data_IF_108584696274
#
_entry.id   IF_108584696274
#
_cell.length_a   1.000
_cell.length_b   1.000
_cell.length_c   1.000
_cell.angle_alpha   90.00
_cell.angle_beta   90.00
_cell.angle_gamma   90.00
#
_symmetry.space_group_name_H-M   'P 1'
#
loop_
_entity.id
_entity.type
_entity.pdbx_description
1 polymer ?
#
# COMPACT_ATOMS: atom_id res chain seq x y z
N UNK A 1 10.29 25.29 24.75
CA UNK A 1 10.02 25.72 23.17
C UNK A 1 9.94 27.20 23.03
N UNK A 2 10.90 27.97 21.51
CA UNK A 2 10.53 29.06 21.56
C UNK A 2 9.00 29.71 21.77
N UNK A 3 8.53 31.02 21.81
CA UNK A 3 7.10 31.72 21.68
C UNK A 3 7.15 31.77 20.35
N UNK A 4 5.35 31.79 19.68
CA UNK A 4 5.53 32.17 18.79
C UNK A 4 5.64 33.41 17.59
N UNK A 5 5.75 32.41 16.93
CA UNK A 5 6.02 34.72 15.83
C UNK A 5 5.15 35.41 15.62
N UNK A 6 3.74 35.12 16.26
CA UNK A 6 2.43 35.74 16.80
C UNK A 6 2.52 36.77 17.52
N UNK A 7 3.12 36.73 18.40
CA UNK A 7 3.69 37.39 19.60
C UNK A 7 4.89 38.40 19.91
N UNK A 8 5.59 38.50 18.75
CA UNK A 8 6.29 39.68 18.68
C UNK A 8 7.32 40.26 20.00
N UNK A 9 7.87 39.34 20.43
CA UNK A 9 8.41 39.11 21.56
C UNK A 9 10.25 39.49 21.42
N UNK A 10 10.59 40.91 21.58
CA UNK A 10 11.92 40.55 21.26
C UNK A 10 11.95 41.98 20.57
N UNK A 11 13.44 41.84 20.10
CA UNK A 11 13.69 43.21 18.62
C UNK A 11 13.07 43.12 17.61
N UNK A 12 12.17 44.24 17.75
CA UNK A 12 11.61 44.29 15.95
C UNK A 12 11.55 45.18 15.12
N UNK A 13 11.30 45.60 14.28
CA UNK A 13 11.95 46.41 13.03
C UNK A 13 10.74 45.68 11.74
N UNK A 14 11.25 47.04 10.70
CA UNK A 14 10.88 47.12 9.48
C UNK A 14 11.70 46.98 8.43
N UNK A 15 12.27 46.21 7.23
CA UNK A 15 13.24 46.00 6.39
C UNK A 15 12.05 46.31 4.68
N UNK A 16 12.05 47.06 4.51
CA UNK A 16 11.66 47.09 2.77
C UNK A 16 12.86 46.62 2.12
N UNK A 17 12.33 45.68 1.27
CA UNK A 17 12.99 45.34 -0.12
C UNK A 17 12.45 45.13 -1.80
N UNK A 18 13.06 45.54 -2.20
CA UNK A 18 12.76 45.31 -3.65
C UNK A 18 13.06 44.50 -4.19
N UNK A 19 12.05 43.49 -5.01
CA UNK A 19 12.29 42.33 -6.03
C UNK A 19 12.00 42.55 -7.38
N UNK A 20 13.51 42.01 -8.07
CA UNK A 20 13.50 42.09 -9.47
C UNK A 20 13.26 40.41 -9.93
N UNK A 21 12.29 40.26 -10.83
CA UNK A 21 12.60 38.56 -11.42
C UNK A 21 13.54 38.68 -12.64
N UNK A 22 14.71 37.97 -12.45
CA UNK A 22 15.96 38.28 -12.85
C UNK A 22 15.62 37.02 -14.31
N UNK A 23 14.94 36.32 -13.96
CA UNK A 23 14.27 34.87 -15.08
C UNK A 23 12.84 35.28 -14.96
N UNK A 24 11.86 34.44 -15.54
CA UNK A 24 10.58 34.04 -15.91
C UNK A 24 9.92 33.65 -14.34
N UNK A 25 9.20 33.89 -14.06
CA UNK A 25 8.74 33.70 -12.97
C UNK A 25 7.50 33.52 -12.83
N UNK A 26 7.04 32.47 -12.26
CA UNK A 26 5.84 31.65 -11.87
C UNK A 26 5.69 31.30 -10.31
N UNK A 27 3.93 31.56 -10.34
CA UNK A 27 3.92 31.28 -9.11
C UNK A 27 1.97 31.07 -9.37
N UNK A 28 1.59 29.59 -8.90
CA UNK A 28 0.48 28.90 -9.32
C UNK A 28 -0.54 29.96 -8.57
N UNK A 29 -1.82 29.99 -9.09
CA UNK A 29 -2.77 30.21 -8.51
C UNK A 29 -3.73 29.08 -7.76
N UNK A 30 -3.91 28.66 -7.02
CA UNK A 30 -5.17 27.41 -6.75
C UNK A 30 -6.78 27.54 -7.06
N UNK A 31 -6.80 28.79 -6.83
CA UNK A 31 -8.29 29.40 -7.02
C UNK A 31 -9.03 29.16 -8.16
N UNK A 32 -8.01 29.51 -9.34
CA UNK A 32 -8.30 30.12 -11.13
C UNK A 32 -8.07 28.42 -12.07
N UNK A 33 -8.32 27.13 -11.70
CA UNK A 33 -7.75 26.31 -12.17
C UNK A 33 -8.70 26.07 -13.72
N UNK A 34 -8.01 26.52 -14.54
CA UNK A 34 -8.84 26.21 -16.25
C UNK A 34 -7.99 24.65 -16.30
N UNK A 35 -9.41 23.53 -16.95
CA UNK A 35 -9.22 22.52 -18.02
C UNK A 35 -8.85 22.63 -19.40
N UNK A 36 -7.85 21.99 -19.90
CA UNK A 36 -7.48 22.48 -21.18
C UNK A 36 -8.65 21.61 -22.13
N UNK A 37 -9.03 22.41 -23.11
CA UNK A 37 -10.36 22.49 -23.81
C UNK A 37 -10.04 20.82 -25.16
N UNK A 38 -8.72 20.77 -24.93
CA UNK A 38 -8.55 19.36 -26.05
C UNK A 38 -7.70 18.37 -25.13
N UNK A 39 -7.46 18.37 -23.73
CA UNK A 39 -6.89 17.39 -22.88
C UNK A 39 -7.05 17.35 -21.57
N UNK A 40 -8.20 17.18 -20.87
CA UNK A 40 -8.99 17.38 -19.68
C UNK A 40 -7.09 16.42 -18.64
N UNK A 41 -6.15 15.97 -19.03
CA UNK A 41 -5.25 15.62 -18.34
C UNK A 41 -4.53 16.93 -17.75
N UNK A 42 -4.03 18.32 -18.65
CA UNK A 42 -3.41 19.24 -18.62
C UNK A 42 -4.44 20.61 -17.52
N UNK A 43 -4.07 20.75 -16.31
CA UNK A 43 -4.23 21.99 -16.16
C UNK A 43 -3.68 23.06 -15.82
N UNK A 44 -4.18 23.99 -16.37
CA UNK A 44 -3.94 25.62 -16.60
C UNK A 44 -3.98 26.41 -15.53
N UNK A 45 -2.83 26.95 -15.12
CA UNK A 45 -3.31 28.22 -13.83
C UNK A 45 -2.40 28.99 -14.47
N UNK A 46 -3.69 30.29 -14.09
CA UNK A 46 -2.95 31.48 -13.80
C UNK A 46 -1.75 31.76 -12.93
N UNK A 47 -1.28 32.90 -12.73
CA UNK A 47 -0.32 33.42 -12.20
C UNK A 47 -1.34 34.13 -10.81
N UNK A 48 -0.59 33.60 -9.77
CA UNK A 48 -0.86 34.31 -8.41
C UNK A 48 -1.86 35.95 -8.20
N UNK A 49 -2.56 36.09 -8.05
CA UNK A 49 -3.77 37.15 -7.44
C UNK A 49 -3.79 37.35 -6.59
N UNK A 50 -3.66 38.90 -5.88
CA UNK A 50 -3.92 39.51 -4.90
C UNK A 50 -4.89 40.80 -4.96
N UNK A 51 -6.46 41.12 -4.53
CA UNK A 51 -6.85 42.14 -5.03
C UNK A 51 -7.13 42.42 -6.95
N UNK A 52 -6.86 41.37 -6.96
CA UNK A 52 -7.01 41.03 -8.94
C UNK A 52 -5.50 41.68 -9.51
N UNK A 53 -4.68 42.21 -8.66
CA UNK A 53 -3.19 42.30 -9.28
C UNK A 53 -2.18 41.18 -9.17
N UNK A 54 -1.52 41.07 -10.03
CA UNK A 54 -0.61 39.87 -9.91
C UNK A 54 0.30 39.87 -8.33
N UNK A 55 0.50 39.20 -7.81
CA UNK A 55 1.30 39.14 -6.52
C UNK A 55 2.00 38.03 -6.07
N UNK A 56 2.94 38.31 -5.60
CA UNK A 56 3.67 37.09 -4.84
C UNK A 56 3.26 36.77 -3.32
N UNK A 57 2.63 35.36 -2.83
CA UNK A 57 1.93 35.34 -1.31
C UNK A 57 3.15 35.73 -0.79
N UNK A 58 3.19 35.98 0.20
CA UNK A 58 3.71 35.97 1.50
C UNK A 58 4.19 34.82 2.17
N UNK A 59 3.32 33.78 2.25
CA UNK A 59 3.97 32.22 2.15
C UNK A 59 4.78 31.60 1.54
N UNK A 60 4.85 32.37 0.29
CA UNK A 60 5.85 31.58 -0.88
C UNK A 60 6.79 32.48 -0.51
N UNK A 61 7.23 33.83 -0.36
CA UNK A 61 8.42 34.25 0.05
C UNK A 61 9.15 33.73 1.51
N UNK A 62 8.39 33.91 2.17
CA UNK A 62 8.82 33.51 3.53
C UNK A 62 9.32 31.83 3.45
N UNK A 63 8.65 31.04 2.62
CA UNK A 63 9.30 29.18 2.43
C UNK A 63 10.43 29.29 1.52
N UNK A 64 10.73 30.58 0.63
CA UNK A 64 11.95 30.24 0.13
C UNK A 64 12.67 31.26 0.64
N UNK A 65 13.20 32.16 1.10
CA UNK A 65 14.14 32.51 1.82
C UNK A 65 14.22 31.92 3.25
N UNK A 66 13.38 31.20 3.82
CA UNK A 66 13.62 30.15 5.04
C UNK A 66 14.41 28.82 4.20
N UNK A 67 13.75 28.89 3.39
CA UNK A 67 14.78 27.31 2.64
C UNK A 67 16.42 27.53 2.01
N UNK A 68 16.30 28.89 1.11
CA UNK A 68 17.82 29.46 1.70
C UNK A 68 18.67 29.28 2.58
N UNK A 69 18.18 30.16 3.67
CA UNK A 69 18.74 30.00 4.87
C UNK A 69 18.46 29.13 5.23
N UNK A 70 18.46 28.05 5.58
CA UNK A 70 18.66 26.88 6.15
C UNK A 70 19.46 25.70 5.74
N UNK A 71 19.23 26.12 4.15
CA UNK A 71 20.50 25.51 3.18
C UNK A 71 22.07 26.24 3.29
N UNK A 72 22.21 27.51 3.21
CA UNK A 72 22.88 28.05 3.31
C UNK A 72 23.50 27.75 4.68
N UNK A 73 23.03 28.22 5.64
CA UNK A 73 24.14 27.97 7.11
C UNK A 73 24.23 27.07 7.66
N UNK A 74 23.45 25.34 6.65
CA UNK A 74 23.28 24.25 7.81
C UNK A 74 22.40 24.11 8.96
N UNK A 75 21.48 24.95 8.75
CA UNK A 75 20.65 25.45 10.44
C UNK A 75 19.85 23.99 9.77
N UNK A 76 18.56 24.13 11.09
CA UNK A 76 17.90 23.31 11.36
C UNK A 76 16.76 23.22 10.65
N UNK A 77 16.07 21.78 10.17
CA UNK A 77 15.24 21.52 9.52
C UNK A 77 13.89 22.17 10.13
N UNK A 78 13.46 23.45 10.15
CA UNK A 78 11.96 24.27 10.96
C UNK A 78 10.66 23.44 10.49
N UNK A 79 10.62 22.88 8.97
CA UNK A 79 9.57 22.32 8.98
C UNK A 79 10.24 20.76 7.91
N UNK A 80 9.85 20.21 9.19
CA UNK A 80 10.15 18.60 9.07
C UNK A 80 8.84 17.90 9.00
N UNK A 81 8.92 17.05 8.18
CA UNK A 81 7.56 15.63 8.52
C UNK A 81 8.40 14.37 9.00
N UNK A 82 8.39 14.06 10.55
CA UNK A 82 8.91 12.79 10.66
C UNK A 82 8.58 11.89 10.43
N UNK A 83 7.90 11.44 9.28
CA UNK A 83 7.24 10.59 8.74
C UNK A 83 7.67 9.11 8.44
N UNK A 84 7.30 7.50 9.17
CA UNK A 84 8.27 6.88 8.30
C UNK A 84 7.51 6.58 7.16
N UNK A 85 8.63 6.53 5.73
CA UNK A 85 8.07 6.13 4.49
C UNK A 85 8.42 5.14 4.18
N UNK A 86 7.03 4.38 3.47
CA UNK A 86 6.86 3.32 2.61
C UNK A 86 7.26 3.42 1.54
N UNK A 87 8.21 1.84 1.24
CA UNK A 87 8.49 1.67 -0.29
C UNK A 87 7.46 0.25 -0.84
N UNK A 88 7.82 0.05 -1.97
CA UNK A 88 7.29 -1.42 -2.51
C UNK A 88 8.17 -2.28 -2.43
N UNK A 89 7.57 -3.21 -1.55
CA UNK A 89 8.28 -4.68 -1.22
C UNK A 89 9.09 -4.93 -2.24
N UNK A 90 10.54 -5.79 -2.22
CA UNK A 90 10.97 -6.12 -3.43
C UNK A 90 10.75 -7.54 -4.28
N UNK A 91 10.71 -7.92 -5.08
CA UNK A 91 10.09 -9.11 -5.80
C UNK A 91 10.41 -10.70 -5.28
N UNK A 92 11.84 -10.05 -4.37
CA UNK A 92 12.30 -11.43 -3.77
C UNK A 92 11.83 -11.71 -2.42
N UNK A 93 11.23 -10.65 -1.95
CA UNK A 93 10.89 -10.86 -0.08
C UNK A 93 9.29 -10.85 -0.44
N UNK A 94 8.68 -10.44 -1.58
CA UNK A 94 7.47 -10.90 -2.23
C UNK A 94 6.82 -12.48 -2.26
N UNK A 95 7.98 -12.99 -2.18
CA UNK A 95 8.35 -14.60 -2.34
C UNK A 95 7.55 -15.28 -1.18
N UNK A 96 7.71 -14.67 -0.06
CA UNK A 96 7.74 -15.12 1.50
C UNK A 96 6.72 -14.56 2.28
N UNK A 97 5.58 -13.95 1.01
CA UNK A 97 4.51 -13.93 1.49
C UNK A 97 3.87 -15.24 1.68
N UNK A 98 3.20 -15.43 2.86
CA UNK A 98 2.35 -16.36 3.05
C UNK A 98 0.62 -15.89 3.11
N UNK A 99 -0.40 -16.50 2.47
CA UNK A 99 -2.05 -15.73 2.75
C UNK A 99 -2.16 -16.74 3.70
N UNK A 100 -3.15 -15.97 4.66
CA UNK A 100 -3.75 -16.12 5.27
C UNK A 100 -4.98 -15.22 5.34
N UNK A 101 -6.36 -15.65 6.44
CA UNK A 101 -7.44 -15.47 6.54
C UNK A 101 -7.44 -14.90 7.97
N UNK A 102 -7.72 -13.72 8.47
CA UNK A 102 -8.39 -13.39 9.29
C UNK A 102 -9.25 -14.28 10.46
N UNK A 103 -8.43 -14.44 11.74
CA UNK A 103 -9.84 -14.51 12.36
C UNK A 103 -9.98 -14.25 13.42
N UNK A 104 -11.11 -14.88 14.47
CA UNK A 104 -11.01 -14.14 16.18
C UNK A 104 -11.45 -15.59 16.54
N UNK A 105 -10.78 -15.59 17.58
CA UNK A 105 -11.07 -16.04 18.98
C UNK A 105 -12.06 -16.14 19.54
N UNK A 106 -12.22 -17.07 20.69
CA UNK A 106 -13.78 -17.14 21.56
C UNK A 106 -13.48 -16.10 22.19
N UNK A 107 -12.04 -15.44 22.83
CA UNK A 107 -11.65 -14.22 23.42
C UNK A 107 -11.77 -13.19 22.79
N UNK A 108 -12.39 -13.34 21.39
CA UNK A 108 -12.14 -11.95 20.20
C UNK A 108 -11.11 -11.94 20.15
N UNK A 109 -9.56 -12.04 20.09
CA UNK A 109 -8.60 -12.15 19.79
C UNK A 109 -8.30 -12.32 18.58
N UNK A 110 -7.47 -11.82 17.64
CA UNK A 110 -6.98 -12.10 16.62
C UNK A 110 -5.73 -12.83 16.01
N UNK A 111 -6.39 -13.70 15.17
CA UNK A 111 -5.10 -14.84 14.92
C UNK A 111 -5.48 -15.14 13.36
N UNK A 112 -4.18 -15.53 13.01
CA UNK A 112 -4.52 -15.44 11.50
C UNK A 112 -4.23 -16.68 11.18
N UNK A 113 -4.64 -17.80 10.56
CA UNK A 113 -5.05 -18.79 9.66
C UNK A 113 -4.46 -18.97 8.39
N UNK A 114 -2.82 -19.12 8.44
CA UNK A 114 -2.20 -19.58 7.59
C UNK A 114 -3.15 -20.61 6.06
N UNK A 115 -2.87 -20.14 4.77
CA UNK A 115 -3.51 -20.71 3.57
C UNK A 115 -2.62 -21.17 2.26
N UNK A 116 -1.40 -22.32 2.96
CA UNK A 116 -0.25 -22.74 2.58
C UNK A 116 -0.52 -23.58 0.91
N UNK A 117 -2.13 -23.30 0.64
CA UNK A 117 -2.38 -24.03 -0.87
C UNK A 117 -2.00 -25.31 -0.49
N UNK A 118 -1.24 -26.30 -1.58
CA UNK A 118 -0.72 -27.34 -1.06
C UNK A 118 0.82 -27.79 -0.67
N UNK A 119 1.54 -26.44 -0.55
CA UNK A 119 3.08 -26.16 -0.27
C UNK A 119 3.22 -26.17 1.34
N UNK A 120 4.44 -26.34 1.75
CA UNK A 120 4.28 -26.24 3.35
C UNK A 120 5.54 -25.37 3.82
N UNK A 121 5.50 -24.31 4.77
CA UNK A 121 5.93 -23.08 4.75
C UNK A 121 7.50 -23.22 5.06
N UNK A 122 8.20 -23.15 4.75
CA UNK A 122 9.70 -23.12 5.08
C UNK A 122 9.86 -22.21 6.22
N UNK A 123 11.57 -22.01 6.82
CA UNK A 123 11.84 -21.39 8.32
C UNK A 123 11.47 -20.08 7.97
N UNK A 124 11.88 -19.43 6.58
CA UNK A 124 11.91 -17.62 6.26
C UNK A 124 10.44 -17.60 5.36
N UNK A 125 9.36 -18.29 5.27
CA UNK A 125 8.26 -18.53 5.43
C UNK A 125 8.06 -18.52 3.68
N UNK A 126 8.59 -18.80 2.97
CA UNK A 126 8.41 -19.32 1.38
C UNK A 126 7.92 -20.84 1.22
N UNK A 127 7.20 -20.94 0.28
CA UNK A 127 7.13 -21.99 -0.16
C UNK A 127 7.90 -23.11 -0.91
N UNK A 128 7.58 -23.97 0.13
CA UNK A 128 9.00 -25.30 -0.27
C UNK A 128 8.64 -25.55 -1.82
N UNK A 129 7.50 -25.47 -2.19
CA UNK A 129 7.11 -26.59 -3.46
C UNK A 129 6.48 -25.21 -3.98
N UNK A 130 5.41 -25.43 -4.70
CA UNK A 130 4.42 -24.62 -5.82
C UNK A 130 4.17 -23.29 -4.34
N UNK A 131 3.55 -22.23 -5.75
CA UNK A 131 3.38 -21.37 -4.79
C UNK A 131 1.89 -21.17 -4.15
N UNK A 132 1.60 -20.73 -3.05
CA UNK A 132 0.92 -20.66 -2.39
C UNK A 132 -0.63 -21.01 -2.48
N UNK A 133 -1.10 -19.62 -3.58
CA UNK A 133 -1.99 -19.69 -4.33
C UNK A 133 -2.07 -19.49 -5.53
N UNK A 134 -3.52 -20.07 -5.75
CA UNK A 134 -3.76 -20.47 -7.12
C UNK A 134 -4.07 -18.90 -8.05
N UNK A 135 -3.67 -19.14 -9.59
CA UNK A 135 -3.81 -18.37 -10.50
C UNK A 135 -5.46 -18.08 -10.56
N UNK A 136 -6.05 -17.06 -11.02
CA UNK A 136 -7.12 -16.93 -11.67
C UNK A 136 -7.33 -16.43 -12.73
N UNK A 137 -7.27 -16.82 -13.87
CA UNK A 137 -7.29 -16.09 -15.30
C UNK A 137 -8.69 -14.97 -15.49
N UNK A 138 -8.22 -13.43 -15.27
CA UNK A 138 -9.07 -12.64 -15.70
C UNK A 138 -8.98 -11.54 -16.70
N UNK A 139 -7.79 -10.92 -16.61
CA UNK A 139 -7.34 -9.85 -17.90
C UNK A 139 -6.21 -10.78 -18.66
N UNK A 140 -6.69 -12.10 -19.17
CA UNK A 140 -5.62 -12.34 -20.43
C UNK A 140 -5.89 -11.98 -21.41
N UNK A 141 -5.18 -11.81 -22.58
CA UNK A 141 -5.69 -11.48 -24.12
C UNK A 141 -6.65 -12.03 -24.65
N UNK A 142 -6.52 -13.42 -24.59
CA UNK A 142 -7.63 -14.70 -24.68
C UNK A 142 -8.10 -14.47 -23.60
N UNK A 143 -9.89 -14.38 -24.24
CA UNK A 143 -10.76 -13.62 -23.39
C UNK A 143 -11.58 -15.33 -23.26
N UNK A 144 -11.21 -16.61 -24.00
CA UNK A 144 -11.46 -17.99 -23.31
C UNK A 144 -11.05 -18.17 -22.49
N UNK A 145 -9.51 -18.10 -22.07
CA UNK A 145 -8.87 -18.16 -21.28
C UNK A 145 -9.30 -17.77 -19.63
N UNK A 146 -10.06 -16.33 -19.86
CA UNK A 146 -10.52 -16.25 -18.34
C UNK A 146 -11.80 -16.71 -17.61
N UNK A 147 -11.93 -16.65 -16.29
CA UNK A 147 -12.66 -17.73 -15.18
C UNK A 147 -13.60 -16.41 -15.26
N UNK A 148 -15.23 -16.96 -15.61
CA UNK A 148 -16.64 -16.35 -15.24
C UNK A 148 -16.32 -16.04 -13.76
N UNK A 149 -16.84 -15.28 -13.20
CA UNK A 149 -16.22 -14.69 -11.34
C UNK A 149 -17.67 -13.64 -11.48
N UNK A 150 -18.71 -14.85 -10.55
CA UNK A 150 -19.97 -13.92 -10.05
C UNK A 150 -19.11 -12.73 -9.16
N UNK A 151 -20.32 -11.17 -9.26
CA UNK A 151 -19.89 -10.49 -8.37
C UNK A 151 -19.71 -11.02 -6.76
N UNK A 152 -20.81 -11.92 -6.31
CA UNK A 152 -21.03 -11.87 -5.14
C UNK A 152 -19.76 -12.78 -4.69
N UNK A 153 -19.01 -13.35 -5.55
CA UNK A 153 -17.43 -14.32 -4.85
C UNK A 153 -16.52 -13.18 -4.65
N UNK A 154 -16.37 -11.85 -5.09
CA UNK A 154 -15.52 -10.90 -4.88
C UNK A 154 -15.04 -10.62 -3.59
N UNK A 155 -15.96 -10.60 -2.98
CA UNK A 155 -15.55 -9.59 -1.50
C UNK A 155 -14.49 -10.54 -0.75
N UNK A 156 -14.00 -11.94 -1.18
CA UNK A 156 -13.59 -12.83 -0.18
C UNK A 156 -13.67 -13.61 0.53
N UNK A 157 -15.54 -13.43 1.45
CA UNK A 157 -16.18 -13.94 2.10
C UNK A 157 -16.18 -15.20 2.22
N UNK A 158 -16.84 -15.26 0.88
CA UNK A 158 -17.59 -16.62 0.73
C UNK A 158 -16.75 -17.83 0.65
N UNK A 159 -16.80 -18.87 0.96
CA UNK A 159 -16.32 -19.99 0.98
C UNK A 159 -16.89 -20.75 -0.93
N UNK A 160 -15.40 -21.10 -1.49
CA UNK A 160 -15.66 -21.83 -2.92
C UNK A 160 -15.30 -23.22 -3.19
N UNK A 161 -15.95 -23.59 -4.33
CA UNK A 161 -14.94 -25.04 -4.61
C UNK A 161 -14.20 -24.55 -6.00
N UNK A 162 -13.17 -25.25 -6.27
CA UNK A 162 -12.49 -24.81 -7.60
C UNK A 162 -11.96 -26.44 -8.24
N UNK A 163 -11.76 -26.37 -9.14
CA UNK A 163 -10.74 -27.45 -9.70
C UNK A 163 -9.06 -26.29 -10.31
N UNK A 164 -8.27 -27.17 -9.60
CA UNK A 164 -6.96 -26.73 -10.57
C UNK A 164 -5.95 -27.47 -10.83
N UNK A 165 -5.32 -26.85 -11.83
CA UNK A 165 -4.90 -27.77 -12.70
C UNK A 165 -2.90 -27.47 -12.34
N UNK A 166 -2.56 -28.01 -12.13
CA UNK A 166 -0.43 -28.02 -11.80
C UNK A 166 -0.36 -27.64 -13.42
N UNK A 167 0.19 -26.27 -13.44
CA UNK A 167 1.19 -26.03 -14.62
C UNK A 167 2.77 -25.43 -13.99
N UNK A 168 3.33 -25.78 -15.33
CA UNK A 168 4.86 -25.51 -15.39
C UNK A 168 4.81 -23.97 -16.18
N UNK A 169 5.20 -22.89 -15.30
CA UNK A 169 5.85 -21.64 -15.70
C UNK A 169 6.41 -21.68 -17.51
N UNK A 170 6.33 -21.42 -18.39
CA UNK A 170 6.99 -21.24 -19.90
C UNK A 170 8.20 -21.36 -19.60
N UNK A 171 8.66 -20.69 -19.22
CA UNK A 171 10.32 -20.49 -18.66
C UNK A 171 11.11 -21.57 -18.13
N UNK A 172 10.25 -23.03 -17.50
CA UNK A 172 10.73 -23.81 -16.56
C UNK A 172 11.24 -23.39 -15.21
N UNK A 173 10.92 -22.29 -15.02
CA UNK A 173 11.48 -21.48 -13.34
C UNK A 173 10.78 -22.36 -12.46
N UNK A 174 9.13 -22.70 -12.55
CA UNK A 174 8.88 -22.77 -11.14
C UNK A 174 6.99 -23.87 -11.81
N UNK A 175 6.42 -24.44 -11.09
CA UNK A 175 4.71 -24.72 -10.98
C UNK A 175 4.34 -23.68 -10.05
N UNK A 176 3.02 -23.78 -10.61
CA UNK A 176 1.90 -22.72 -9.93
C UNK A 176 0.11 -23.51 -9.95
N UNK A 177 -0.31 -23.63 -9.68
CA UNK A 177 -1.84 -23.84 -9.75
C UNK A 177 -2.81 -22.55 -10.35
N UNK A 178 -3.62 -23.32 -11.70
CA UNK A 178 -4.40 -22.19 -11.81
C UNK A 178 -5.99 -22.66 -12.16
N UNK A 179 -7.06 -21.67 -11.52
CA UNK A 179 -8.16 -22.43 -11.86
C UNK A 179 -8.74 -22.38 -13.07
N UNK A 180 -8.90 -23.85 -13.18
CA UNK A 180 -10.02 -23.88 -14.21
C UNK A 180 -11.57 -23.83 -14.15
N UNK A 181 -11.97 -24.00 -13.06
CA UNK A 181 -13.49 -24.18 -12.88
C UNK A 181 -13.57 -23.42 -11.30
N UNK A 182 -14.73 -22.73 -10.81
CA UNK A 182 -15.12 -22.32 -9.74
C UNK A 182 -16.60 -22.07 -9.66
N UNK A 183 -16.94 -22.33 -8.78
CA UNK A 183 -17.94 -22.12 -8.03
C UNK A 183 -18.35 -22.18 -6.16
N UNK A 184 -19.63 -22.05 -6.05
CA UNK A 184 -20.12 -21.59 -4.46
C UNK A 184 -20.68 -23.26 -3.96
N UNK A 185 -21.19 -23.78 -5.02
CA UNK A 185 -21.15 -25.57 -4.99
C UNK A 185 -20.32 -26.29 -5.63
N UNK A 186 -20.22 -27.35 -4.21
CA UNK A 186 -19.07 -28.34 -5.01
C UNK A 186 -19.82 -29.35 -6.23
N UNK A 187 -21.22 -29.28 -6.32
CA UNK A 187 -21.74 -30.20 -7.49
C UNK A 187 -21.55 -29.60 -8.64
N UNK A 188 -21.48 -28.19 -8.92
CA UNK A 188 -21.18 -27.45 -10.14
C UNK A 188 -19.91 -27.47 -10.50
N UNK A 189 -19.23 -28.10 -10.30
CA UNK A 189 -17.61 -28.04 -10.70
C UNK A 189 -17.39 -29.29 -10.98
N UNK A 190 -17.62 -30.43 -11.43
CA UNK A 190 -17.15 -31.80 -11.29
C UNK A 190 -16.39 -32.34 -10.71
N UNK A 191 -16.29 -33.38 -11.49
CA UNK A 191 -14.29 -33.95 -11.14
C UNK A 191 -13.27 -33.94 -11.26
N UNK A 192 -12.25 -33.59 -10.66
CA UNK A 192 -10.98 -33.68 -10.92
C UNK A 192 -10.15 -34.70 -12.11
N UNK A 193 -9.62 -33.81 -13.47
CA UNK A 193 -9.04 -34.71 -14.38
C UNK A 193 -7.55 -35.32 -13.95
N UNK A 194 -7.85 -36.91 -13.36
CA UNK A 194 -6.17 -37.23 -13.15
C UNK A 194 -5.10 -36.99 -13.96
N UNK A 195 -5.44 -37.19 -15.59
CA UNK A 195 -3.98 -37.13 -16.63
C UNK A 195 -3.54 -35.40 -17.10
N UNK A 196 -4.69 -34.70 -16.25
CA UNK A 196 -4.11 -33.43 -16.51
C UNK A 196 -3.70 -32.62 -14.98
N UNK A 197 -3.34 -33.70 -14.11
CA UNK A 197 -2.78 -33.28 -12.82
C UNK A 197 -4.20 -32.19 -12.31
N UNK A 198 -5.22 -32.38 -12.47
CA UNK A 198 -5.85 -31.33 -11.47
C UNK A 198 -6.43 -32.15 -10.15
N UNK A 199 -6.25 -31.10 -9.27
CA UNK A 199 -7.13 -31.45 -7.88
C UNK A 199 -8.74 -30.43 -7.49
N UNK A 200 -9.21 -30.97 -6.95
CA UNK A 200 -10.55 -30.34 -6.34
C UNK A 200 -9.87 -29.71 -4.84
N UNK A 201 -10.14 -28.82 -4.53
CA UNK A 201 -10.11 -27.47 -3.55
C UNK A 201 -11.34 -27.22 -2.94
N UNK A 202 -11.69 -26.42 -1.97
CA UNK A 202 -12.24 -25.31 -1.04
C UNK A 202 -11.35 -24.41 -0.68
N UNK A 203 -12.06 -22.98 -0.87
CA UNK A 203 -11.21 -21.79 -0.23
C UNK A 203 -12.17 -20.52 -0.91
N UNK A 204 -11.34 -19.08 -0.91
CA UNK A 204 -11.48 -17.85 -1.04
C UNK A 204 -11.02 -17.28 -2.04
N UNK A 205 -11.94 -16.88 -2.88
CA UNK A 205 -11.30 -15.80 -4.26
C UNK A 205 -10.91 -14.27 -3.35
N UNK A 206 -9.22 -14.19 -3.88
CA UNK A 206 -9.26 -12.67 -3.65
C UNK A 206 -9.15 -11.49 -4.82
N UNK A 207 -10.69 -10.84 -5.15
CA UNK A 207 -10.19 -10.04 -6.56
C UNK A 207 -10.06 -8.74 -6.19
N UNK A 208 -8.74 -8.16 -6.50
CA UNK A 208 -8.62 -6.85 -6.75
C UNK A 208 -8.64 -5.96 -7.71
N UNK A 209 -9.20 -6.28 -8.66
CA UNK A 209 -9.11 -5.55 -9.97
C UNK A 209 -8.11 -5.84 -10.55
N UNK A 210 -7.91 -4.71 -11.84
CA UNK A 210 -7.09 -4.53 -12.66
C UNK A 210 -6.25 -3.56 -12.37
N UNK A 211 -5.51 -3.64 -10.86
CA UNK A 211 -4.63 -2.29 -10.57
C UNK A 211 -3.31 -1.96 -10.87
N UNK A 212 -2.86 -2.80 -11.32
CA UNK A 212 -1.57 -2.51 -12.25
C UNK A 212 -1.39 -2.97 -13.58
N UNK A 213 -0.97 -2.07 -14.39
CA UNK A 213 -0.39 -2.44 -15.77
C UNK A 213 0.16 -3.95 -15.98
N UNK A 214 -0.22 -4.16 -16.79
CA UNK A 214 -0.13 -6.07 -17.40
C UNK A 214 -0.43 -7.04 -16.25
N UNK A 215 -1.66 -6.65 -14.97
CA UNK A 215 -2.16 -7.91 -14.44
C UNK A 215 -2.78 -8.44 -15.18
N UNK A 216 -2.67 -10.15 -14.79
CA UNK A 216 -3.32 -11.26 -16.02
C UNK A 216 -4.52 -11.82 -15.21
N UNK A 217 -4.06 -11.78 -13.49
CA UNK A 217 -4.60 -12.73 -12.96
C UNK A 217 -5.15 -12.01 -11.39
N UNK A 218 -6.23 -13.11 -11.06
CA UNK A 218 -6.50 -12.79 -9.85
C UNK A 218 -5.90 -14.29 -8.96
N UNK A 219 -5.95 -13.77 -7.55
CA UNK A 219 -5.65 -15.01 -6.80
C UNK A 219 -6.51 -15.93 -5.84
N UNK A 220 -6.74 -17.14 -5.61
CA UNK A 220 -7.24 -18.32 -4.95
C UNK A 220 -6.74 -18.54 -3.81
N UNK A 221 -7.01 -18.82 -2.59
CA UNK A 221 -6.39 -19.07 -1.65
C UNK A 221 -7.50 -20.50 -1.18
N UNK A 222 -6.18 -21.61 -0.49
CA UNK A 222 -6.71 -22.75 0.00
C UNK A 222 -6.08 -23.01 1.01
N UNK A 223 -6.20 -23.73 1.72
CA UNK A 223 -5.06 -24.34 2.70
C UNK A 223 -5.34 -26.33 2.35
N UNK A 224 -4.64 -26.77 2.20
CA UNK A 224 -4.62 -28.66 2.11
C UNK A 224 -4.84 -29.26 3.30
N UNK A 225 -4.34 -28.51 4.75
CA UNK A 225 -4.11 -29.54 5.75
C UNK A 225 -5.87 -29.38 6.37
N UNK A 226 -6.23 -30.05 6.85
CA UNK A 226 -7.94 -29.92 7.78
C UNK A 226 -7.49 -29.49 9.27
N UNK A 227 -6.76 -29.19 9.43
CA UNK A 227 -6.29 -28.29 10.61
C UNK A 227 -4.82 -27.51 10.33
N UNK A 228 -5.06 -26.53 9.72
CA UNK A 228 -4.23 -25.09 8.99
C UNK A 228 -3.80 -24.48 9.96
N UNK A 229 -2.22 -24.54 10.12
CA UNK A 229 -1.95 -23.47 11.13
C UNK A 229 -2.01 -22.33 11.40
N UNK A 230 -2.56 -21.99 12.53
CA UNK A 230 -2.93 -20.83 13.06
C UNK A 230 -1.92 -19.83 14.01
N UNK A 231 -1.74 -18.38 13.80
CA UNK A 231 -0.56 -18.13 14.55
C UNK A 231 -1.39 -16.64 15.02
N UNK A 232 -1.13 -16.41 16.58
CA UNK A 232 -1.52 -15.29 16.89
C UNK A 232 -0.97 -13.67 16.02
N UNK A 233 -2.19 -13.08 16.28
CA UNK A 233 -1.46 -11.80 15.65
C UNK A 233 -1.56 -10.79 16.70
N UNK A 234 0.08 -10.21 16.75
CA UNK A 234 0.37 -9.42 18.06
C UNK A 234 -0.12 -8.25 17.93
N UNK A 235 -0.78 -7.00 19.08
CA UNK A 235 -1.01 -5.94 18.75
C UNK A 235 -0.42 -5.32 17.94
N UNK A 236 1.21 -5.03 18.77
CA UNK A 236 2.03 -4.49 17.11
C UNK A 236 1.87 -4.66 16.11
N UNK A 237 1.72 -5.56 15.13
CA UNK A 237 1.94 -6.13 14.02
C UNK A 237 0.18 -5.62 13.54
N UNK A 238 -0.88 -5.60 14.24
CA UNK A 238 -1.92 -5.21 13.69
C UNK A 238 -1.78 -3.45 13.48
N UNK A 239 -1.45 -2.93 14.91
CA UNK A 239 -1.45 -1.28 14.65
C UNK A 239 -0.54 -0.88 13.04
N UNK A 240 0.45 -1.89 13.10
CA UNK A 240 1.22 -1.57 12.17
C UNK A 240 0.68 -1.79 10.77
N UNK A 241 -0.14 -2.72 10.02
CA UNK A 241 -0.82 -2.99 9.09
C UNK A 241 -1.63 -1.80 9.14
N UNK A 242 -2.89 -1.49 9.86
CA UNK A 242 -3.74 -0.74 10.15
C UNK A 242 -3.27 1.09 10.01
N UNK A 243 -1.86 1.36 10.22
CA UNK A 243 -1.09 2.76 9.60
C UNK A 243 -0.60 2.27 8.39
N UNK A 244 -0.68 1.12 7.60
CA UNK A 244 0.07 0.73 5.93
C UNK A 244 -1.34 1.01 5.71
N UNK A 245 -2.58 0.67 6.19
CA UNK A 245 -3.96 0.88 5.33
C UNK A 245 -4.49 2.70 5.16
N UNK A 246 -3.68 3.20 6.33
CA UNK A 246 -4.34 4.61 6.50
C UNK A 246 -3.50 5.54 5.55
N UNK A 247 -1.72 5.09 5.03
CA UNK A 247 -1.28 5.60 4.45
C UNK A 247 -1.43 4.89 2.93
N UNK A 248 -2.07 3.91 2.60
CA UNK A 248 -2.68 3.67 1.00
C UNK A 248 -4.34 4.56 1.07
N UNK A 249 -5.11 4.95 2.20
CA UNK A 249 -6.02 5.75 2.11
C UNK A 249 -5.73 7.45 1.65
N UNK A 250 -5.15 7.69 2.61
CA UNK A 250 -4.00 8.95 2.37
C UNK A 250 -3.88 9.40 0.81
N UNK A 251 -3.00 8.53 0.30
CA UNK A 251 -2.32 8.76 -1.05
C UNK A 251 -3.85 9.20 -2.34
N UNK A 252 -4.85 7.74 -1.96
CA UNK A 252 -6.10 7.76 -2.81
C UNK A 252 -6.43 9.12 -2.83
N UNK A 253 -6.87 9.76 -1.65
CA UNK A 253 -7.56 11.06 -1.52
C UNK A 253 -6.06 12.05 -2.31
N UNK A 254 -5.33 12.15 -2.11
CA UNK A 254 -4.50 12.82 -3.26
C UNK A 254 -4.27 13.00 -4.59
N UNK A 255 -4.83 11.26 -4.91
CA UNK A 255 -4.36 10.94 -6.57
C UNK A 255 -5.97 11.54 -6.81
N UNK A 256 -7.15 11.11 -6.24
CA UNK A 256 -8.16 11.24 -6.50
C UNK A 256 -9.08 12.82 -6.72
N UNK A 257 -8.04 13.69 -5.94
CA UNK A 257 -8.28 15.33 -6.52
C UNK A 257 -7.34 15.40 -7.36
N UNK A 258 -6.52 14.42 -8.17
CA UNK A 258 -5.31 14.74 -8.62
C UNK A 258 -6.31 14.21 -10.24
N UNK A 259 -6.73 13.06 -10.34
CA UNK A 259 -7.44 12.52 -11.84
C UNK A 259 -8.37 11.67 -11.30
N UNK A 260 -9.77 11.35 -12.09
CA UNK A 260 -10.57 10.58 -12.22
C UNK A 260 -10.26 9.40 -12.70
N UNK A 261 -10.00 7.93 -12.10
CA UNK A 261 -9.96 6.70 -13.33
C UNK A 261 -9.18 5.72 -12.98
N UNK A 262 -8.69 5.66 -11.40
CA UNK A 262 -7.45 4.34 -11.07
C UNK A 262 -8.14 3.39 -10.55
N UNK A 263 -9.11 2.22 -11.19
CA UNK A 263 -9.34 0.91 -10.49
C UNK A 263 -8.61 0.79 -9.13
N UNK A 264 -9.42 1.22 -7.70
CA UNK A 264 -8.61 0.61 -6.27
C UNK A 264 -8.63 -1.00 -6.56
N UNK A 265 -8.17 -1.60 -5.50
CA UNK A 265 -8.43 -2.95 -4.62
C UNK A 265 -8.61 -2.27 -3.75
N UNK A 266 -10.16 -3.93 -3.14
CA UNK A 266 -10.82 -4.09 -2.64
C UNK A 266 -10.59 -3.09 -1.18
N UNK A 267 -9.31 -2.99 -0.44
CA UNK A 267 -9.26 -3.13 0.65
C UNK A 267 -9.22 -0.75 0.95
N UNK A 268 -9.17 -0.91 -0.32
CA UNK A 268 -8.90 0.77 -0.57
C UNK A 268 -10.45 1.66 -1.26
N UNK A 269 -11.01 0.53 -1.93
CA UNK A 269 -12.54 0.71 -2.02
C UNK A 269 -13.03 1.30 -0.68
N UNK A 270 -13.23 0.17 -0.21
CA UNK A 270 -14.07 -0.32 1.18
C UNK A 270 -14.09 1.28 2.17
N UNK A 271 -12.94 1.37 2.24
CA UNK A 271 -12.50 2.80 3.14
C UNK A 271 -12.24 1.63 4.58
N UNK A 272 -11.99 0.47 4.29
CA UNK A 272 -11.39 -0.51 5.74
C UNK A 272 -9.85 -0.16 5.96
N UNK A 273 -10.01 0.99 7.02
CA UNK A 273 -8.97 1.48 8.21
C UNK A 273 -8.15 0.43 8.86
N UNK A 274 -8.85 -0.49 9.21
CA UNK A 274 -9.37 -1.67 10.06
C UNK A 274 -8.84 -2.98 9.53
N UNK A 275 -8.15 -3.55 10.50
CA UNK A 275 -8.45 -5.42 10.64
C UNK A 275 -9.98 -5.76 10.99
N UNK A 276 -10.38 -6.44 9.99
CA UNK A 276 -11.55 -7.07 10.04
C UNK A 276 -11.47 -8.86 9.86
N UNK A 277 -12.24 -9.39 11.28
CA UNK A 277 -12.38 -11.09 10.70
C UNK A 277 -13.25 -11.40 9.39
N UNK A 278 -12.19 -12.51 8.22
CA UNK A 278 -12.55 -12.72 7.34
C UNK A 278 -11.54 -12.33 6.16
N UNK A 279 -10.95 -10.68 6.68
CA UNK A 279 -10.18 -10.11 5.68
C UNK A 279 -8.83 -11.24 5.72
N UNK A 280 -8.34 -11.02 4.30
CA UNK A 280 -7.58 -12.15 3.48
C UNK A 280 -6.22 -11.24 3.38
N UNK A 281 -5.32 -11.28 4.03
CA UNK A 281 -3.97 -10.72 4.04
C UNK A 281 -2.82 -11.44 3.70
N UNK A 282 -1.23 -10.90 3.09
CA UNK A 282 -0.41 -11.50 3.46
C UNK A 282 0.17 -11.12 4.66
N UNK A 283 1.35 -12.35 5.18
CA UNK A 283 1.96 -12.64 6.21
C UNK A 283 3.57 -12.73 5.88
N UNK A 284 4.25 -12.05 6.62
CA UNK A 284 5.75 -12.68 6.80
C UNK A 284 5.48 -13.32 8.02
N UNK A 285 5.79 -14.73 7.94
CA UNK A 285 5.46 -15.68 8.69
C UNK A 285 7.02 -16.10 9.19
N UNK A 286 8.25 -15.83 10.16
CA UNK A 286 9.43 -16.69 10.26
C UNK A 286 9.33 -17.31 11.55
N UNK A 287 10.32 -18.35 11.40
CA UNK A 287 10.36 -19.34 12.48
C UNK A 287 11.15 -18.82 13.62
N UNK A 288 10.68 -19.28 14.97
CA UNK A 288 11.19 -18.58 15.82
C UNK A 288 11.75 -19.58 17.07
N UNK A 289 12.79 -20.48 17.01
CA UNK A 289 12.36 -21.59 18.10
C UNK A 289 11.65 -22.70 16.74
N UNK A 290 11.29 -23.57 17.30
CA UNK A 290 10.31 -24.72 17.00
C UNK A 290 8.96 -23.82 16.62
N UNK A 291 8.77 -23.06 17.18
CA UNK A 291 7.40 -22.16 16.82
C UNK A 291 7.48 -21.16 14.94
N UNK A 292 6.32 -20.97 14.33
CA UNK A 292 6.23 -19.72 13.88
C UNK A 292 5.80 -18.32 14.24
N UNK A 293 5.96 -17.39 14.28
CA UNK A 293 5.42 -16.08 14.20
C UNK A 293 5.20 -15.05 13.14
N UNK A 294 3.99 -14.13 13.44
CA UNK A 294 3.99 -13.19 12.26
C UNK A 294 4.71 -12.42 12.57
N UNK A 295 6.00 -11.40 11.75
CA UNK A 295 6.70 -10.59 11.84
C UNK A 295 5.99 -9.09 11.31
N UNK A 296 5.01 -9.29 10.32
CA UNK A 296 4.52 -8.48 9.73
C UNK A 296 3.51 -8.66 8.92
N UNK A 297 2.14 -8.20 9.09
CA UNK A 297 1.47 -8.41 7.56
C UNK A 297 0.84 -7.12 6.92
N UNK A 298 0.69 -7.41 5.37
CA UNK A 298 0.44 -6.46 4.43
C UNK A 298 -0.99 -6.84 3.83
N UNK A 299 -1.59 -5.96 2.99
CA UNK A 299 -2.41 -6.36 1.82
C UNK A 299 -2.59 -6.98 0.93
N UNK A 300 -3.55 -7.53 0.37
CA UNK A 300 -3.49 -8.57 -0.96
C UNK A 300 -3.22 -7.45 -1.82
N UNK A 301 -1.85 -6.93 -2.34
CA UNK A 301 -1.85 -5.96 -3.19
C UNK A 301 -0.22 -5.93 -3.47
N UNK A 302 0.26 -4.86 -4.33
CA UNK A 302 2.05 -4.95 -4.61
C UNK A 302 2.18 -4.39 -2.93
N UNK A 303 2.92 -5.16 -2.21
CA UNK A 303 3.21 -4.35 -1.09
C UNK A 303 3.71 -3.65 -0.85
N UNK A 304 3.47 -2.59 0.20
CA UNK A 304 4.19 -1.77 0.83
C UNK A 304 4.42 -1.88 2.36
N UNK A 305 5.49 -1.81 2.88
CA UNK A 305 6.18 -1.51 3.96
C UNK A 305 6.99 -0.33 4.46
N UNK A 306 6.78 -0.50 5.23
CA UNK A 306 7.69 1.07 6.18
C UNK A 306 9.21 0.67 6.28
N UNK A 307 10.13 1.72 6.18
CA UNK A 307 11.27 1.82 5.98
C UNK A 307 11.54 1.19 7.80
N UNK A 308 12.60 0.88 8.15
CA UNK A 308 13.01 0.49 9.28
C UNK A 308 12.94 2.35 10.33
N UNK A 309 14.01 3.11 9.42
CA UNK A 309 14.20 4.05 10.41
C UNK A 309 13.02 4.87 9.75
N UNK A 310 12.25 6.28 10.34
CA UNK A 310 11.72 7.53 10.00
C UNK A 310 12.67 8.06 9.13
N UNK A 311 11.96 9.47 8.78
CA UNK A 311 12.91 10.48 7.74
C UNK A 311 14.04 11.15 9.21
N UNK A 312 13.43 11.24 10.06
CA UNK A 312 14.09 11.93 11.18
C UNK A 312 15.15 11.32 12.04
N UNK A 313 14.99 9.77 11.64
CA UNK A 313 16.30 9.24 12.18
C UNK A 313 17.51 9.10 11.40
N UNK A 314 17.06 9.33 10.26
CA UNK A 314 18.29 9.38 8.92
C UNK A 314 18.66 11.07 9.22
N UNK A 315 18.31 11.75 10.16
CA UNK A 315 18.70 12.85 9.74
C UNK A 315 20.19 13.45 11.24
N UNK A 316 20.78 14.10 11.12
CA UNK A 316 21.96 14.27 11.42
C UNK A 316 21.69 15.15 13.10
N UNK A 317 21.66 15.10 13.96
CA UNK A 317 20.96 15.31 15.15
C UNK A 317 21.28 16.77 15.41
N UNK A 318 21.82 17.51 14.48
CA UNK A 318 22.08 19.12 14.12
C UNK A 318 21.19 19.79 13.70
N UNK A 319 20.95 18.89 12.36
CA UNK A 319 19.22 19.53 11.72
C UNK A 319 18.35 19.01 11.58
N UNK A 320 18.00 18.90 13.47
CA UNK A 320 16.93 18.82 13.92
C UNK A 320 16.38 20.02 14.53
N UNK A 321 15.04 20.17 14.77
CA UNK A 321 14.60 21.30 15.13
C UNK A 321 15.05 22.09 16.85
N UNK A 322 15.76 23.04 16.92
CA UNK A 322 15.97 23.64 17.72
C UNK A 322 14.88 23.55 18.92
N UNK A 323 14.81 22.86 20.14
CA UNK A 323 14.46 22.49 21.87
C UNK A 323 14.35 23.93 22.61
N UNK A 324 15.61 24.24 22.05
CA UNK A 324 16.22 25.42 23.28
C UNK A 324 16.11 26.77 22.61
N UNK A 325 15.59 27.91 23.27
CA UNK A 325 15.62 29.56 22.74
C UNK A 325 16.95 29.93 22.49
N UNK A 326 18.10 29.72 23.50
CA UNK A 326 18.90 30.27 24.20
C UNK A 326 19.95 29.54 22.91
N UNK A 327 19.51 27.79 22.32
CA UNK A 327 20.27 27.30 21.43
C UNK A 327 19.94 27.48 19.92
N UNK A 328 19.17 28.56 19.45
CA UNK A 328 18.83 28.55 18.46
C UNK A 328 19.77 28.36 17.01
N UNK A 329 19.49 27.58 16.05
CA UNK A 329 20.29 27.16 15.18
C UNK A 329 20.34 28.74 13.91
N UNK A 330 21.69 29.52 13.25
CA UNK A 330 21.81 30.53 12.93
C UNK A 330 20.33 30.80 11.98
#
# INVERSE_FOLDING_TARGET
>A
RPPGHDRYVGLNGRINCVLTAATPLFISDSHGIKLDSDNTEHKIYRFFQYEGKKAIPASSLRGMIRSVFEAATNSCFSIFDNKLLTYRCLPQEAKRLVPGRVCKDSKGEFYLQLLCGDSTLNPEGAPKESQYAAWVPQYRHNNNQNITINEEWRDGHKLLWAILENKTHHRGSFSYWEIIIISDKEDNIGEPNQDLNQIKRCGWLYYTGKNINGKHDERFFWCKEDDPLCLPIAKAVKDEFEKILNDYHERKEQIETAAQNSKVSLFIQNNKLKLFEGDLVYAWAKQEGDNHCIEKLVPVLVPRVYHKNSIGDLLVAELHKCTSFDKLCP
#
